data_IF_414047637567
#
_entry.id   IF_414047637567
#
_cell.length_a   1.000
_cell.length_b   1.000
_cell.length_c   1.000
_cell.angle_alpha   90.00
_cell.angle_beta   90.00
_cell.angle_gamma   90.00
#
_symmetry.space_group_name_H-M   'P 1'
#
loop_
_entity.id
_entity.type
_entity.pdbx_description
1 polymer ?
2 polymer ?
3 water ?
#
# COMPACT_ATOMS: atom_id res chain seq x y z
N UNK A 1 20.73 1.84 -2.39
CA UNK A 1 20.16 3.05 -3.07
C UNK A 1 18.64 3.04 -2.93
N UNK A 2 18.00 1.89 -3.17
CA UNK A 2 16.52 1.80 -3.12
C UNK A 2 16.04 2.16 -1.72
N UNK A 3 15.13 3.16 -1.53
CA UNK A 3 14.67 3.53 -0.21
C UNK A 3 13.89 2.45 0.53
N UNK A 4 13.91 2.54 1.84
CA UNK A 4 13.16 1.59 2.69
C UNK A 4 12.20 2.44 3.52
N UNK A 5 10.93 2.05 3.56
CA UNK A 5 9.94 2.78 4.39
C UNK A 5 9.31 1.80 5.38
N UNK A 6 8.76 2.33 6.46
CA UNK A 6 8.18 1.47 7.51
C UNK A 6 6.78 1.90 7.86
N UNK A 7 5.97 0.95 8.26
CA UNK A 7 4.62 1.24 8.74
C UNK A 7 4.53 0.58 10.11
N UNK A 8 4.12 1.33 11.12
CA UNK A 8 3.85 0.72 12.44
C UNK A 8 2.35 0.45 12.47
N UNK A 9 1.97 -0.82 12.42
CA UNK A 9 0.53 -1.18 12.35
C UNK A 9 -0.09 -1.30 13.75
N UNK A 10 -1.33 -0.86 13.88
CA UNK A 10 -2.08 -0.98 15.15
C UNK A 10 -3.43 -1.63 14.89
N UNK A 11 -3.91 -2.42 15.84
CA UNK A 11 -5.23 -3.10 15.72
C UNK A 11 -6.12 -2.56 16.84
N UNK A 12 -7.12 -1.75 16.48
CA UNK A 12 -8.01 -1.11 17.49
C UNK A 12 -7.13 -0.29 18.44
N UNK A 13 -6.08 0.35 17.92
CA UNK A 13 -5.23 1.22 18.74
C UNK A 13 -4.12 0.48 19.44
N UNK A 14 -4.14 -0.84 19.41
CA UNK A 14 -3.12 -1.67 20.10
C UNK A 14 -2.00 -2.01 19.13
N UNK A 15 -0.70 -1.74 19.45
CA UNK A 15 0.38 -2.00 18.51
C UNK A 15 0.50 -3.47 18.09
N UNK A 16 0.61 -3.72 16.80
CA UNK A 16 0.73 -5.11 16.29
C UNK A 16 2.20 -5.35 15.94
N UNK A 17 2.76 -4.49 15.11
CA UNK A 17 4.14 -4.68 14.66
C UNK A 17 4.54 -3.76 13.53
N UNK A 18 5.72 -3.98 12.98
CA UNK A 18 6.23 -3.08 11.92
C UNK A 18 6.41 -3.84 10.61
N UNK A 19 5.94 -3.24 9.53
CA UNK A 19 6.17 -3.81 8.19
C UNK A 19 7.13 -2.84 7.50
N UNK A 20 8.20 -3.36 6.93
CA UNK A 20 9.15 -2.52 6.17
C UNK A 20 9.09 -2.89 4.69
N UNK A 21 9.29 -1.92 3.82
CA UNK A 21 9.19 -2.17 2.37
C UNK A 21 10.39 -1.62 1.62
N UNK A 22 10.86 -2.37 0.62
CA UNK A 22 11.89 -1.82 -0.29
C UNK A 22 11.11 -1.22 -1.46
N UNK A 23 11.36 0.04 -1.78
CA UNK A 23 10.68 0.72 -2.91
C UNK A 23 11.61 0.64 -4.12
N UNK A 24 11.09 0.17 -5.25
CA UNK A 24 11.92 -0.05 -6.46
C UNK A 24 12.09 1.26 -7.23
N UNK A 25 12.79 2.22 -6.63
CA UNK A 25 13.06 3.52 -7.30
C UNK A 25 13.96 3.32 -8.52
N UNK A 26 14.73 2.24 -8.56
CA UNK A 26 15.51 1.94 -9.78
C UNK A 26 14.52 1.77 -10.94
N UNK A 27 13.49 0.95 -10.79
CA UNK A 27 12.60 0.61 -11.93
C UNK A 27 11.39 1.54 -12.07
N UNK A 28 10.83 2.01 -10.97
CA UNK A 28 9.62 2.88 -10.99
C UNK A 28 9.87 4.08 -10.07
N UNK A 29 10.79 5.03 -10.40
CA UNK A 29 11.10 6.13 -9.49
C UNK A 29 9.92 7.05 -9.13
N UNK A 30 9.10 7.43 -10.10
CA UNK A 30 7.99 8.38 -9.83
C UNK A 30 6.99 7.74 -8.85
N UNK A 31 6.59 6.51 -9.12
CA UNK A 31 5.64 5.79 -8.24
C UNK A 31 6.28 5.54 -6.86
N UNK A 32 7.56 5.16 -6.85
CA UNK A 32 8.26 4.92 -5.58
C UNK A 32 8.31 6.21 -4.76
N UNK A 33 8.59 7.33 -5.41
CA UNK A 33 8.77 8.61 -4.68
C UNK A 33 7.45 9.01 -4.04
N UNK A 34 6.35 8.79 -4.76
CA UNK A 34 5.00 9.11 -4.23
C UNK A 34 4.83 8.41 -2.88
N UNK A 35 4.98 7.09 -2.87
CA UNK A 35 4.82 6.29 -1.63
C UNK A 35 5.80 6.76 -0.56
N UNK A 36 7.06 6.96 -0.92
CA UNK A 36 8.09 7.39 0.06
C UNK A 36 7.64 8.69 0.72
N UNK A 37 7.33 9.71 -0.08
CA UNK A 37 6.96 11.04 0.47
C UNK A 37 5.67 10.95 1.29
N UNK A 38 4.74 10.12 0.86
CA UNK A 38 3.47 9.96 1.61
C UNK A 38 3.77 9.29 2.95
N UNK A 39 4.73 8.36 2.97
CA UNK A 39 5.11 7.69 4.24
C UNK A 39 5.83 8.66 5.18
N UNK A 40 6.65 9.58 4.66
CA UNK A 40 7.37 10.57 5.50
C UNK A 40 6.45 11.72 5.92
N UNK A 41 5.41 12.01 5.14
CA UNK A 41 4.54 13.16 5.42
C UNK A 41 5.23 14.45 5.03
N UNK A 42 6.33 14.37 4.27
CA UNK A 42 7.13 15.55 3.86
C UNK A 42 6.26 16.65 3.25
N UNK A 43 5.33 16.28 2.38
CA UNK A 43 4.52 17.27 1.62
C UNK A 43 3.34 17.81 2.44
N UNK A 44 3.21 17.41 3.69
CA UNK A 44 2.14 17.93 4.55
C UNK A 44 0.95 17.00 4.63
N UNK A 45 0.99 15.91 3.86
CA UNK A 45 -0.12 14.93 3.83
C UNK A 45 0.50 13.54 3.63
N UNK A 46 -0.20 12.52 4.09
CA UNK A 46 0.31 11.16 3.88
C UNK A 46 -0.36 10.05 4.66
N UNK A 47 0.33 8.92 4.79
CA UNK A 47 -0.29 7.70 5.36
C UNK A 47 -0.44 7.67 6.89
N UNK A 48 0.23 8.55 7.62
CA UNK A 48 0.17 8.44 9.10
C UNK A 48 -1.27 8.59 9.58
N UNK A 49 -1.78 7.60 10.31
CA UNK A 49 -3.14 7.67 10.88
C UNK A 49 -4.16 7.04 9.96
N UNK A 50 -3.77 6.73 8.72
CA UNK A 50 -4.67 6.09 7.74
C UNK A 50 -4.96 4.64 8.11
N UNK A 51 -5.97 4.07 7.47
CA UNK A 51 -6.36 2.68 7.78
C UNK A 51 -6.27 1.77 6.56
N UNK A 52 -6.38 0.47 6.79
CA UNK A 52 -6.45 -0.52 5.68
C UNK A 52 -7.94 -0.84 5.52
N UNK A 53 -8.59 -0.26 4.53
CA UNK A 53 -10.06 -0.36 4.41
C UNK A 53 -10.53 -1.72 3.88
N UNK A 54 -9.69 -2.38 3.11
CA UNK A 54 -10.12 -3.64 2.48
C UNK A 54 -9.04 -4.70 2.67
N UNK A 55 -9.33 -5.73 3.45
CA UNK A 55 -8.37 -6.84 3.64
C UNK A 55 -9.09 -8.13 3.28
N UNK A 56 -8.66 -8.77 2.20
CA UNK A 56 -9.28 -10.05 1.76
C UNK A 56 -8.23 -11.15 1.95
N UNK A 57 -8.41 -12.08 2.95
CA UNK A 57 -7.48 -13.19 3.12
C UNK A 57 -7.28 -13.99 1.84
N UNK A 58 -6.02 -14.30 1.53
CA UNK A 58 -5.70 -15.04 0.31
C UNK A 58 -5.71 -14.16 -0.93
N UNK A 59 -5.66 -12.85 -0.73
CA UNK A 59 -5.67 -11.92 -1.88
C UNK A 59 -4.77 -10.73 -1.54
N UNK A 60 -5.27 -9.81 -0.72
CA UNK A 60 -4.47 -8.58 -0.49
C UNK A 60 -4.96 -7.72 0.67
N UNK A 61 -4.08 -6.83 1.15
CA UNK A 61 -4.45 -5.82 2.16
C UNK A 61 -4.36 -4.46 1.46
N UNK A 62 -5.47 -3.74 1.36
CA UNK A 62 -5.53 -2.44 0.63
C UNK A 62 -5.65 -1.27 1.60
N UNK A 63 -4.89 -0.20 1.35
CA UNK A 63 -4.95 1.01 2.17
C UNK A 63 -4.59 2.27 1.39
N UNK A 64 -4.20 3.33 2.09
CA UNK A 64 -3.75 4.56 1.42
C UNK A 64 -4.81 5.62 1.18
N UNK A 65 -6.07 5.34 1.51
CA UNK A 65 -7.11 6.39 1.42
C UNK A 65 -7.07 7.24 2.69
N UNK A 66 -6.20 8.24 2.71
CA UNK A 66 -6.09 9.10 3.91
C UNK A 66 -7.19 10.17 3.90
N UNK A 67 -7.90 10.37 2.79
CA UNK A 67 -8.90 11.47 2.71
C UNK A 67 -10.29 10.99 3.13
N UNK A 68 -10.74 9.84 2.64
CA UNK A 68 -12.13 9.37 2.90
C UNK A 68 -12.12 8.05 3.69
N UNK A 69 -10.95 7.43 3.84
CA UNK A 69 -10.76 6.22 4.70
C UNK A 69 -11.58 4.99 4.25
N UNK A 70 -12.09 4.96 3.02
CA UNK A 70 -13.01 3.87 2.60
C UNK A 70 -12.78 3.41 1.16
N UNK A 71 -11.75 3.90 0.49
CA UNK A 71 -11.46 3.44 -0.87
C UNK A 71 -11.91 4.41 -1.94
N UNK A 72 -12.61 5.47 -1.57
CA UNK A 72 -13.12 6.44 -2.56
C UNK A 72 -12.17 7.62 -2.68
N UNK A 73 -11.10 7.66 -1.89
CA UNK A 73 -10.25 8.86 -1.92
C UNK A 73 -8.76 8.66 -2.06
N UNK A 74 -7.98 9.58 -1.51
CA UNK A 74 -6.52 9.54 -1.66
C UNK A 74 -6.04 10.49 -2.73
N UNK A 75 -4.82 10.99 -2.57
CA UNK A 75 -4.23 11.90 -3.57
C UNK A 75 -2.71 11.72 -3.66
N UNK A 76 -2.17 11.93 -4.85
CA UNK A 76 -0.72 11.78 -5.06
C UNK A 76 0.02 13.05 -4.67
N UNK A 77 1.34 12.98 -4.58
CA UNK A 77 2.17 14.19 -4.29
C UNK A 77 2.28 15.03 -5.56
N UNK A 78 1.76 14.52 -6.68
CA UNK A 78 1.87 15.20 -7.99
C UNK A 78 0.51 15.66 -8.48
N UNK A 79 -0.44 15.91 -7.60
CA UNK A 79 -1.81 16.23 -8.05
C UNK A 79 -2.75 15.10 -7.70
N UNK A 80 -4.01 15.19 -8.12
CA UNK A 80 -5.00 14.16 -7.70
C UNK A 80 -4.62 12.80 -8.28
N UNK A 81 -4.14 12.77 -9.53
CA UNK A 81 -3.87 11.48 -10.20
C UNK A 81 -2.58 11.53 -11.01
N UNK A 82 -1.92 10.38 -11.15
CA UNK A 82 -0.73 10.33 -12.03
C UNK A 82 -0.76 9.07 -12.90
N UNK A 83 0.03 9.10 -13.96
CA UNK A 83 0.01 8.02 -14.96
C UNK A 83 0.58 6.70 -14.46
N UNK A 84 0.26 5.63 -15.17
CA UNK A 84 0.89 4.32 -14.90
C UNK A 84 2.30 4.44 -15.45
N UNK A 85 3.30 4.46 -14.58
CA UNK A 85 4.70 4.70 -15.02
C UNK A 85 5.14 3.60 -15.98
N UNK A 86 5.05 2.35 -15.54
CA UNK A 86 5.43 1.18 -16.37
C UNK A 86 4.93 -0.10 -15.69
N UNK A 87 5.03 -1.22 -16.39
CA UNK A 87 4.56 -2.51 -15.83
C UNK A 87 5.70 -3.53 -15.87
N UNK A 88 6.93 -3.08 -15.63
CA UNK A 88 8.11 -3.99 -15.68
C UNK A 88 7.89 -5.10 -14.65
N UNK A 89 7.51 -4.70 -13.45
CA UNK A 89 7.40 -5.68 -12.35
C UNK A 89 6.03 -6.35 -12.32
N UNK A 90 6.01 -7.59 -11.88
CA UNK A 90 4.75 -8.36 -11.93
C UNK A 90 4.32 -8.74 -10.52
N UNK A 91 3.07 -9.18 -10.40
CA UNK A 91 2.51 -9.62 -9.10
C UNK A 91 2.93 -11.07 -8.88
N UNK A 92 4.15 -11.29 -8.43
CA UNK A 92 4.72 -12.66 -8.34
C UNK A 92 4.19 -13.47 -7.16
N UNK A 93 3.71 -12.80 -6.11
CA UNK A 93 3.24 -13.52 -4.92
C UNK A 93 3.10 -12.63 -3.70
N UNK A 94 3.05 -13.22 -2.47
CA UNK A 94 2.91 -12.44 -1.25
C UNK A 94 4.01 -11.38 -1.04
N UNK A 95 3.64 -10.21 -0.53
CA UNK A 95 4.63 -9.16 -0.23
C UNK A 95 4.69 -8.08 -1.29
N UNK A 96 4.17 -8.36 -2.48
CA UNK A 96 4.26 -7.39 -3.59
C UNK A 96 3.47 -6.14 -3.22
N UNK A 97 4.09 -4.98 -3.41
CA UNK A 97 3.44 -3.68 -3.15
C UNK A 97 3.10 -3.06 -4.50
N UNK A 98 1.81 -2.84 -4.74
CA UNK A 98 1.34 -2.32 -6.04
C UNK A 98 0.32 -1.20 -5.82
N UNK A 99 0.08 -0.44 -6.88
CA UNK A 99 -0.82 0.73 -6.77
C UNK A 99 -2.26 0.37 -7.11
N UNK A 100 -3.21 0.82 -6.30
CA UNK A 100 -4.63 0.65 -6.65
C UNK A 100 -5.00 1.74 -7.66
N UNK A 101 -6.08 1.54 -8.39
CA UNK A 101 -6.47 2.54 -9.42
C UNK A 101 -7.95 2.39 -9.82
N UNK A 102 -8.47 3.37 -10.55
CA UNK A 102 -9.88 3.33 -10.97
C UNK A 102 -9.92 3.20 -12.49
N UNK A 103 -8.81 2.77 -13.08
CA UNK A 103 -8.70 2.65 -14.54
C UNK A 103 -7.34 3.13 -15.02
N UNK A 104 -7.12 3.30 -16.35
CA UNK A 104 -5.81 3.70 -16.82
C UNK A 104 -5.36 5.06 -16.28
N UNK A 105 -4.12 5.14 -15.81
CA UNK A 105 -3.51 6.44 -15.41
C UNK A 105 -4.32 7.13 -14.30
N UNK A 106 -4.75 6.38 -13.28
CA UNK A 106 -5.58 6.95 -12.19
C UNK A 106 -4.92 6.72 -10.82
N UNK A 107 -3.60 6.59 -10.79
CA UNK A 107 -2.86 6.37 -9.52
C UNK A 107 -2.93 7.59 -8.60
N UNK A 108 -3.23 7.36 -7.33
CA UNK A 108 -3.24 8.45 -6.34
C UNK A 108 -2.34 8.08 -5.18
N UNK A 109 -2.92 7.64 -4.07
CA UNK A 109 -2.16 7.27 -2.86
C UNK A 109 -2.49 5.83 -2.46
N UNK A 110 -3.66 5.35 -2.87
CA UNK A 110 -4.10 3.98 -2.50
C UNK A 110 -3.14 2.93 -3.04
N UNK A 111 -2.84 1.93 -2.22
CA UNK A 111 -1.91 0.85 -2.59
C UNK A 111 -2.42 -0.47 -2.01
N UNK A 112 -1.80 -1.57 -2.42
CA UNK A 112 -2.17 -2.86 -1.81
C UNK A 112 -0.93 -3.73 -1.60
N UNK A 113 -0.98 -4.55 -0.56
CA UNK A 113 0.10 -5.53 -0.29
C UNK A 113 -0.48 -6.90 -0.62
N UNK A 114 0.09 -7.57 -1.61
CA UNK A 114 -0.44 -8.88 -2.04
C UNK A 114 -0.15 -9.96 -1.00
N UNK A 115 -1.13 -10.79 -0.68
CA UNK A 115 -0.93 -11.93 0.25
C UNK A 115 -0.98 -13.22 -0.57
N UNK A 116 -1.03 -13.10 -1.90
CA UNK A 116 -0.98 -14.25 -2.82
C UNK A 116 -0.52 -13.77 -4.20
N UNK A 117 -0.27 -14.70 -5.12
CA UNK A 117 0.06 -14.30 -6.51
C UNK A 117 -1.20 -13.72 -7.14
N UNK A 118 -1.07 -12.54 -7.76
CA UNK A 118 -2.22 -11.84 -8.39
C UNK A 118 -1.84 -11.52 -9.85
N UNK A 119 -1.54 -12.55 -10.64
CA UNK A 119 -1.06 -12.38 -12.05
C UNK A 119 -2.10 -11.68 -12.95
N UNK A 120 -3.38 -11.75 -12.62
CA UNK A 120 -4.40 -11.04 -13.44
C UNK A 120 -4.17 -9.53 -13.36
N UNK A 121 -3.47 -9.06 -12.33
CA UNK A 121 -3.29 -7.60 -12.14
C UNK A 121 -2.08 -7.11 -12.94
N UNK A 122 -1.30 -8.04 -13.49
CA UNK A 122 -0.11 -7.67 -14.30
C UNK A 122 -0.52 -6.81 -15.49
N UNK A 123 0.14 -5.67 -15.68
CA UNK A 123 -0.14 -4.81 -16.84
C UNK A 123 -1.25 -3.81 -16.58
N UNK A 124 -1.94 -3.93 -15.45
CA UNK A 124 -3.06 -3.02 -15.10
C UNK A 124 -2.70 -2.23 -13.84
N UNK A 125 -1.91 -2.81 -12.94
CA UNK A 125 -1.50 -2.13 -11.69
C UNK A 125 0.03 -2.02 -11.63
N UNK A 126 0.54 -0.86 -11.23
CA UNK A 126 2.02 -0.62 -11.23
C UNK A 126 2.65 -1.20 -9.96
N UNK A 127 3.52 -2.21 -10.11
CA UNK A 127 4.25 -2.81 -8.96
C UNK A 127 5.47 -1.94 -8.66
N UNK A 128 5.65 -1.51 -7.42
CA UNK A 128 6.74 -0.54 -7.15
C UNK A 128 7.52 -0.90 -5.89
N UNK A 129 7.21 -2.01 -5.27
CA UNK A 129 7.87 -2.34 -4.00
C UNK A 129 7.55 -3.72 -3.49
N UNK A 130 8.15 -4.08 -2.38
CA UNK A 130 7.91 -5.40 -1.78
C UNK A 130 8.16 -5.33 -0.28
N UNK A 131 7.52 -6.20 0.49
CA UNK A 131 7.74 -6.26 1.96
C UNK A 131 9.13 -6.82 2.27
N UNK A 132 9.99 -6.06 2.93
CA UNK A 132 11.37 -6.52 3.24
C UNK A 132 11.35 -7.23 4.60
N UNK A 133 10.72 -6.63 5.60
CA UNK A 133 10.56 -7.25 6.93
C UNK A 133 9.10 -7.16 7.36
N UNK A 134 8.66 -8.04 8.23
CA UNK A 134 7.30 -7.93 8.76
C UNK A 134 6.24 -8.53 7.87
N UNK A 135 6.59 -9.49 7.02
CA UNK A 135 5.54 -10.20 6.25
C UNK A 135 4.65 -10.91 7.28
N UNK A 136 5.23 -11.27 8.41
CA UNK A 136 4.46 -11.93 9.50
C UNK A 136 3.37 -10.98 10.00
N UNK A 137 3.67 -9.68 10.05
CA UNK A 137 2.69 -8.66 10.53
C UNK A 137 1.60 -8.51 9.48
N UNK A 138 1.96 -8.55 8.20
CA UNK A 138 0.92 -8.52 7.13
C UNK A 138 0.00 -9.73 7.28
N UNK A 139 0.58 -10.90 7.55
CA UNK A 139 -0.23 -12.13 7.74
C UNK A 139 -1.15 -11.95 8.95
N UNK A 140 -0.65 -11.30 9.99
CA UNK A 140 -1.47 -11.05 11.19
C UNK A 140 -2.62 -10.11 10.85
N UNK A 141 -2.35 -9.05 10.09
CA UNK A 141 -3.39 -8.08 9.64
C UNK A 141 -4.43 -8.81 8.80
N UNK A 142 -4.00 -9.78 8.00
CA UNK A 142 -4.90 -10.49 7.05
C UNK A 142 -6.00 -11.24 7.80
N UNK A 143 -5.71 -11.71 9.02
CA UNK A 143 -6.70 -12.47 9.82
C UNK A 143 -7.83 -11.57 10.32
N UNK A 144 -7.69 -10.24 10.23
CA UNK A 144 -8.79 -9.31 10.60
C UNK A 144 -9.63 -9.01 9.36
N UNK A 145 -9.30 -9.63 8.24
CA UNK A 145 -10.06 -9.40 7.02
C UNK A 145 -11.26 -10.31 6.87
N UNK A 146 -11.95 -10.20 5.75
CA UNK A 146 -13.14 -11.03 5.47
C UNK A 146 -13.25 -11.21 3.96
N UNK A 147 -14.15 -12.06 3.51
CA UNK A 147 -14.29 -12.31 2.05
C UNK A 147 -14.67 -11.01 1.34
N UNK A 148 -15.54 -10.20 1.94
CA UNK A 148 -16.00 -8.93 1.31
C UNK A 148 -14.99 -7.81 1.56
N UNK A 149 -13.96 -8.04 2.38
CA UNK A 149 -12.92 -7.03 2.58
C UNK A 149 -13.07 -6.25 3.87
N UNK A 150 -14.24 -6.32 4.49
CA UNK A 150 -14.51 -5.55 5.73
C UNK A 150 -13.63 -6.06 6.88
N UNK A 151 -13.03 -5.14 7.61
CA UNK A 151 -12.13 -5.52 8.72
C UNK A 151 -12.90 -5.79 10.01
N UNK A 152 -12.55 -6.85 10.73
CA UNK A 152 -13.18 -7.19 12.03
C UNK A 152 -12.76 -6.16 13.06
N UNK A 153 -11.56 -5.61 12.92
CA UNK A 153 -11.04 -4.58 13.85
C UNK A 153 -10.32 -3.52 13.02
N UNK A 154 -10.23 -2.30 13.52
CA UNK A 154 -9.61 -1.21 12.74
C UNK A 154 -8.10 -1.45 12.63
N UNK A 155 -7.62 -1.58 11.39
CA UNK A 155 -6.17 -1.78 11.13
C UNK A 155 -5.63 -0.43 10.68
N UNK A 156 -4.76 0.18 11.47
CA UNK A 156 -4.29 1.54 11.14
C UNK A 156 -2.76 1.63 11.06
N UNK A 157 -2.27 2.61 10.30
CA UNK A 157 -0.82 2.90 10.27
C UNK A 157 -0.61 3.96 11.36
N UNK A 158 -0.32 3.52 12.57
CA UNK A 158 -0.11 4.44 13.71
C UNK A 158 1.05 5.37 13.41
N UNK A 159 2.11 4.83 12.82
CA UNK A 159 3.28 5.66 12.44
C UNK A 159 3.90 5.11 11.17
N UNK A 160 4.57 5.98 10.42
CA UNK A 160 5.22 5.57 9.16
C UNK A 160 6.34 6.55 8.85
N UNK A 161 7.35 6.09 8.14
CA UNK A 161 8.45 6.97 7.75
C UNK A 161 9.52 6.24 6.97
N UNK A 162 10.68 6.87 6.82
CA UNK A 162 11.78 6.27 6.02
C UNK A 162 12.90 5.75 6.91
N UNK A 163 13.31 4.51 6.69
CA UNK A 163 14.40 3.91 7.49
C UNK A 163 15.78 4.24 6.89
N UNK A 164 16.85 3.98 7.64
CA UNK A 164 18.25 4.25 7.21
C UNK A 164 18.46 5.76 7.06
N UNK B 1 -10.11 -5.62 -4.00
CA UNK B 1 -10.16 -5.96 -5.45
C UNK B 1 -9.01 -5.22 -6.15
N UNK B 2 -8.57 -4.12 -5.52
CA UNK B 2 -7.54 -3.17 -6.05
C UNK B 2 -8.11 -1.93 -6.78
N UNK B 3 -9.44 -1.63 -6.94
CA UNK B 3 -9.80 -0.31 -7.45
C UNK B 3 -9.92 0.75 -6.37
N UNK B 4 -10.24 1.95 -6.85
CA UNK B 4 -10.64 3.08 -6.03
C UNK B 4 -12.13 3.35 -6.31
#
# INVERSE_FOLDING_TARGET
VNPTVFFDIAVDGEPLGRVSFELFADKVPKTAENFRALSTGEKGFGYKGSCFHRIIPGFMCQGGDFTRHNGTGGKSIYGEKFEDENFILKHTGPGILSMANAGPNTNGSQFFICTAKTEWLDGKHVVFGKVKEGMNIVEAMERFGSRNGKTSKKITIADCGQLE
VAPV
#
